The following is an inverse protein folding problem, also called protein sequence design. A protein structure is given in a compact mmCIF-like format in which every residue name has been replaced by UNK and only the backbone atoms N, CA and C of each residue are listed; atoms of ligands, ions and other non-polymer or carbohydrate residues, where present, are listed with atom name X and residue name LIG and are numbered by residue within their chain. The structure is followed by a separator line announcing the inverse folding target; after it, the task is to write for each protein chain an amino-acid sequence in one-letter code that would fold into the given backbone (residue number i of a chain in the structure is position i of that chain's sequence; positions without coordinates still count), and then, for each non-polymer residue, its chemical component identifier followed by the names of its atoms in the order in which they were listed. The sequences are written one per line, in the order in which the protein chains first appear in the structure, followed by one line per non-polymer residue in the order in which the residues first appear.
data_IF_733036088693
#
_entry.id   IF_733036088693
#
_cell.length_a   1.000
_cell.length_b   1.000
_cell.length_c   1.000
_cell.angle_alpha   90.00
_cell.angle_beta   90.00
_cell.angle_gamma   90.00
#
_symmetry.space_group_name_H-M   'P 1'
#
loop_
_entity.id
_entity.type
_entity.pdbx_description
1 polymer ?
#
# COMPACT_ATOMS: atom_id res chain seq x y z
N UNK A 1 15.31 -10.95 -5.29
CA UNK A 1 14.49 -10.37 -5.96
C UNK A 1 14.03 -9.24 -4.95
N UNK A 2 14.50 -7.90 -5.93
CA UNK A 2 13.26 -6.49 -5.45
C UNK A 2 11.96 -6.68 -4.71
N UNK A 3 11.81 -6.43 -3.36
CA UNK A 3 10.63 -6.43 -2.74
C UNK A 3 10.07 -5.20 -3.45
N UNK A 4 8.77 -5.13 -3.99
CA UNK A 4 7.92 -3.90 -4.22
C UNK A 4 6.92 -3.44 -4.06
N UNK A 5 6.99 -2.00 -3.09
CA UNK A 5 6.05 -2.04 -2.22
C UNK A 5 5.19 -0.69 -3.38
N UNK A 6 3.49 -0.63 -3.26
CA UNK A 6 3.22 0.09 -3.52
C UNK A 6 1.66 1.19 -2.73
N UNK A 7 2.55 2.64 -2.66
CA UNK A 7 1.31 3.41 -1.56
C UNK A 7 0.59 4.06 -2.43
N UNK A 8 -0.79 3.95 -2.39
CA UNK A 8 -1.98 5.03 -2.93
C UNK A 8 -2.67 5.63 -2.11
N UNK A 9 -3.54 6.20 -2.47
CA UNK A 9 -4.34 7.28 -1.57
C UNK A 9 -5.77 7.80 -2.52
N UNK A 10 -6.74 8.16 -2.09
CA UNK A 10 -7.49 9.22 -2.95
C UNK A 10 -8.40 8.19 -3.66
N UNK A 11 -8.95 8.73 -4.71
CA UNK A 11 -10.04 8.31 -5.88
C UNK A 11 -9.16 8.35 -6.95
N UNK A 12 -7.87 8.47 -7.73
CA UNK A 12 -7.41 7.94 -8.85
C UNK A 12 -6.48 7.01 -8.59
N UNK A 13 -7.19 5.53 -8.28
CA UNK A 13 -6.47 4.07 -8.17
C UNK A 13 -6.79 3.69 -9.39
N UNK A 14 -7.37 3.89 -10.73
CA UNK A 14 -7.28 3.00 -11.97
C UNK A 14 -6.14 2.47 -12.54
N UNK A 15 -5.34 3.60 -12.62
CA UNK A 15 -3.84 3.45 -12.57
C UNK A 15 -2.94 2.43 -11.92
N UNK A 16 -3.01 2.38 -10.53
CA UNK A 16 -2.47 1.46 -9.58
C UNK A 16 -3.27 0.01 -9.43
N UNK A 17 -4.46 0.21 -9.80
CA UNK A 17 -4.99 -0.90 -10.51
C UNK A 17 -4.52 -2.05 -11.91
N UNK A 18 -4.70 -1.35 -12.54
CA UNK A 18 -4.01 -1.65 -13.93
C UNK A 18 -2.60 -2.10 -13.69
N UNK A 19 -1.91 -1.16 -13.28
CA UNK A 19 -0.58 -1.78 -13.10
C UNK A 19 -0.66 -2.80 -12.42
N UNK A 20 -1.26 -3.21 -10.82
CA UNK A 20 -1.21 -4.30 -10.40
C UNK A 20 -1.38 -5.77 -11.06
N UNK A 21 -2.55 -5.69 -11.81
CA UNK A 21 -3.25 -6.52 -12.38
C UNK A 21 -2.26 -7.14 -13.72
N UNK A 22 -1.93 -6.24 -14.43
CA UNK A 22 -0.44 -6.06 -15.28
C UNK A 22 0.33 -6.83 -14.77
N UNK A 23 0.60 -6.78 -13.60
CA UNK A 23 1.87 -7.28 -12.89
C UNK A 23 1.89 -8.73 -12.46
N UNK A 24 0.63 -9.27 -11.90
CA UNK A 24 0.69 -10.54 -11.27
C UNK A 24 -0.70 -11.30 -12.36
N UNK A 25 -1.53 -10.89 -13.46
CA UNK A 25 -2.18 -11.45 -14.08
C UNK A 25 -1.73 -11.82 -16.16
N UNK A 26 -0.92 -10.55 -16.22
CA UNK A 26 0.19 -10.59 -17.45
C UNK A 26 1.49 -11.48 -17.18
N UNK A 27 2.15 -10.49 -16.56
CA UNK A 27 3.63 -11.04 -16.14
C UNK A 27 4.22 -11.53 -15.21
N UNK A 28 2.95 -12.49 -14.73
CA UNK A 28 3.05 -13.29 -13.34
C UNK A 28 4.38 -13.11 -12.55
N UNK A 29 4.84 -12.18 -12.19
CA UNK A 29 5.64 -11.82 -10.95
C UNK A 29 6.12 -12.86 -9.95
N UNK A 30 6.68 -13.28 -9.56
CA UNK A 30 7.11 -13.92 -8.46
C UNK A 30 7.99 -12.94 -7.50
N UNK A 31 7.94 -11.68 -7.71
CA UNK A 31 8.03 -11.14 -6.63
C UNK A 31 7.57 -10.53 -5.11
N UNK A 32 7.89 -10.18 -4.05
CA UNK A 32 6.92 -9.95 -3.04
C UNK A 32 6.71 -8.75 -3.18
N UNK A 33 4.83 -8.45 -3.81
CA UNK A 33 4.65 -7.29 -3.89
C UNK A 33 3.35 -6.74 -2.65
N UNK A 34 3.71 -5.63 -1.95
CA UNK A 34 2.66 -5.59 -1.06
C UNK A 34 1.96 -3.84 -1.08
N UNK A 35 0.71 -3.43 -1.13
CA UNK A 35 -0.25 -2.56 -2.07
C UNK A 35 -0.64 -1.86 -0.97
N UNK A 36 -0.69 -0.59 -0.16
CA UNK A 36 -0.81 -0.25 1.39
C UNK A 36 -1.70 1.02 0.69
N UNK A 37 -3.01 0.72 0.83
CA UNK A 37 -4.06 2.06 0.49
C UNK A 37 -4.67 2.65 1.67
N UNK A 38 -4.39 4.31 1.55
CA UNK A 38 -5.08 4.84 2.70
C UNK A 38 -6.02 5.97 1.81
N UNK A 39 -6.96 6.32 3.10
CA UNK A 39 -8.02 6.91 2.65
C UNK A 39 -8.47 8.26 4.14
N UNK A 40 -9.13 8.97 4.22
CA UNK A 40 -9.76 9.35 5.72
C UNK A 40 -11.06 8.67 5.89
N UNK A 41 -11.77 8.18 5.14
CA UNK A 41 -12.88 7.31 5.71
C UNK A 41 -13.06 6.32 4.44
N UNK A 42 -13.72 5.13 4.34
CA UNK A 42 -13.83 4.06 3.55
C UNK A 42 -14.29 4.23 2.00
N UNK A 43 -15.13 5.43 2.60
CA UNK A 43 -16.08 5.37 0.90
C UNK A 43 -15.04 6.06 0.29
N UNK A 44 -13.86 6.93 0.48
CA UNK A 44 -12.70 7.02 -0.21
C UNK A 44 -11.69 5.98 -0.49
N UNK A 45 -12.40 5.07 -0.82
CA UNK A 45 -11.23 3.78 -1.05
C UNK A 45 -11.89 2.62 -1.91
N UNK A 46 -11.14 2.92 -3.42
CA UNK A 46 -11.78 2.30 -4.12
C UNK A 46 -11.71 0.88 -4.67
N UNK A 47 -12.18 0.15 -5.58
CA UNK A 47 -11.52 -1.57 -5.67
C UNK A 47 -11.42 -2.57 -4.81
N UNK A 48 -11.61 -2.21 -3.49
CA UNK A 48 -11.00 -2.89 -2.02
C UNK A 48 -11.40 -4.28 -2.57
N UNK A 49 -12.02 -4.85 -3.08
CA UNK A 49 -12.97 -6.36 -3.57
C UNK A 49 -11.92 -6.83 -4.71
N UNK A 50 -11.62 -5.99 -5.62
CA UNK A 50 -10.56 -6.25 -6.74
C UNK A 50 -9.47 -6.79 -6.28
N UNK A 51 -8.62 -5.71 -5.10
CA UNK A 51 -7.86 -6.05 -4.60
C UNK A 51 -7.36 -7.05 -4.01
N UNK A 52 -8.75 -7.42 -2.90
CA UNK A 52 -8.94 -8.30 -2.04
C UNK A 52 -9.02 -9.97 -2.92
N UNK A 53 -9.17 -9.56 -4.31
CA UNK A 53 -9.78 -11.14 -5.94
C UNK A 53 -8.01 -11.35 -5.60
N UNK A 54 -7.21 -10.38 -5.86
CA UNK A 54 -6.10 -10.33 -6.77
C UNK A 54 -4.75 -10.63 -5.35
N UNK A 55 -4.99 -10.82 -4.50
CA UNK A 55 -4.50 -10.95 -2.73
C UNK A 55 -4.66 -12.54 -2.88
N UNK A 56 -6.22 -12.95 -2.46
CA UNK A 56 -6.34 -14.37 -2.62
C UNK A 56 -5.90 -15.25 -3.86
N UNK A 57 -5.99 -14.78 -5.01
CA UNK A 57 -5.38 -15.30 -6.19
C UNK A 57 -3.43 -15.17 -6.10
N UNK A 58 -3.01 -14.27 -5.44
CA UNK A 58 -1.83 -14.56 -5.85
C UNK A 58 -0.88 -14.37 -4.31
N UNK A 59 -0.56 -15.74 -3.56
CA UNK A 59 -0.17 -15.70 -2.24
C UNK A 59 1.65 -14.85 -2.35
N UNK A 60 2.05 -14.09 -3.37
CA UNK A 60 3.22 -13.00 -3.19
C UNK A 60 2.19 -11.62 -2.94
N UNK A 61 1.35 -11.84 -3.25
CA UNK A 61 0.77 -10.39 -3.00
C UNK A 61 -0.34 -10.09 -1.85
N UNK A 62 -0.11 -8.82 -1.11
CA UNK A 62 -0.47 -8.22 0.30
C UNK A 62 -1.44 -6.94 -0.21
N UNK A 63 -2.38 -6.44 0.16
CA UNK A 63 -3.17 -5.48 0.51
C UNK A 63 -3.55 -5.16 1.86
N UNK A 64 -2.94 -3.89 1.87
CA UNK A 64 -3.39 -3.18 3.35
C UNK A 64 -4.23 -2.21 3.21
N UNK A 65 -5.04 -1.46 4.14
CA UNK A 65 -5.81 -0.38 3.95
C UNK A 65 -5.81 0.28 5.53
N UNK A 66 -5.61 1.80 5.08
CA UNK A 66 -5.46 2.33 6.79
C UNK A 66 -6.90 3.71 6.33
N UNK A 67 -7.36 4.16 7.64
CA UNK A 67 -8.38 5.35 7.62
C UNK A 67 -7.96 6.47 8.25
N UNK A 68 -7.18 7.35 7.81
CA UNK A 68 -6.88 8.46 9.13
C UNK A 68 -8.16 8.99 9.85
N UNK A 69 -9.20 9.17 9.30
CA UNK A 69 -10.30 9.55 10.01
C UNK A 69 -11.76 9.09 10.23
N UNK A 70 -11.48 7.94 10.81
CA UNK A 70 -12.58 6.47 10.19
C UNK A 70 -13.52 6.86 10.86
N UNK A 71 -14.91 6.99 9.98
CA UNK A 71 -16.77 7.49 10.30
C UNK A 71 -16.91 6.23 10.85
N UNK A 72 -18.09 6.16 12.05
CA UNK A 72 -18.74 5.75 12.80
C UNK A 72 -19.17 4.43 11.82
N UNK A 73 -19.84 5.11 10.59
CA UNK A 73 -20.64 4.56 9.76
C UNK A 73 -19.52 3.43 9.10
N UNK A 74 -18.42 2.99 8.93
CA UNK A 74 -17.26 3.00 8.34
C UNK A 74 -17.21 1.15 9.25
N UNK A 75 -17.73 1.09 10.54
CA UNK A 75 -17.71 -0.08 11.01
C UNK A 75 -16.14 -0.47 11.12
N UNK A 76 -14.78 0.49 11.17
CA UNK A 76 -13.50 -0.03 11.02
C UNK A 76 -12.93 -1.00 12.17
N UNK A 77 -12.81 -2.16 11.69
CA UNK A 77 -12.03 -2.97 13.01
C UNK A 77 -10.48 -3.00 12.62
N UNK A 78 -10.10 -2.30 13.73
CA UNK A 78 -8.79 -2.25 13.70
C UNK A 78 -7.83 -2.84 13.75
N UNK A 79 -6.57 -3.52 12.60
CA UNK A 79 -5.42 -4.57 12.87
C UNK A 79 -5.12 -4.27 13.91
N UNK A 80 -4.04 -5.59 14.83
CA UNK A 80 -3.39 -5.78 15.72
C UNK A 80 -2.14 -5.48 15.10
N UNK A 81 -2.02 -6.27 13.94
CA UNK A 81 -0.78 -5.87 13.19
C UNK A 81 -0.89 -6.55 11.38
N UNK A 82 0.34 -6.71 11.02
CA UNK A 82 -0.30 -7.38 9.37
C UNK A 82 -0.60 -8.94 9.19
N UNK A 83 -0.55 -9.17 10.49
CA UNK A 83 -1.11 -10.97 10.91
C UNK A 83 -2.28 -10.82 10.92
N UNK A 84 -3.10 -9.90 11.89
CA UNK A 84 -4.44 -9.93 11.99
C UNK A 84 -5.48 -10.23 10.55
N UNK A 85 -5.88 -11.62 10.52
CA UNK A 85 -6.74 -11.85 9.30
C UNK A 85 -8.34 -11.46 9.58
N UNK A 86 -8.71 -10.71 11.11
CA UNK A 86 -10.16 -10.67 10.93
C UNK A 86 -10.27 -9.01 11.47
N UNK A 87 -8.94 -8.42 11.45
CA UNK A 87 -9.10 -6.56 11.14
C UNK A 87 -9.48 -6.44 9.89
N UNK A 88 -9.70 -5.23 9.79
CA UNK A 88 -10.53 -4.64 7.85
C UNK A 88 -9.14 -3.57 7.89
N UNK A 89 -8.29 -3.08 8.62
CA UNK A 89 -6.87 -2.29 8.11
C UNK A 89 -6.62 -1.17 9.37
N UNK A 90 -5.71 -0.11 9.50
CA UNK A 90 -4.86 0.58 10.04
C UNK A 90 -6.16 1.81 10.54
N UNK A 91 -5.52 2.25 11.70
CA UNK A 91 -5.59 3.85 11.51
C UNK A 91 -4.54 4.51 11.60
N UNK A 92 -4.53 5.45 10.71
CA UNK A 92 -3.93 6.81 10.87
C UNK A 92 -3.41 7.29 9.01
N UNK A 93 -2.28 8.15 9.05
CA UNK A 93 -2.32 8.28 7.50
C UNK A 93 -1.28 7.40 7.21
N UNK A 94 -1.18 6.72 5.55
CA UNK A 94 -0.50 5.72 5.04
C UNK A 94 0.56 5.78 5.32
N UNK A 95 1.89 6.65 5.64
CA UNK A 95 2.91 6.38 5.16
C UNK A 95 3.07 6.32 7.03
N UNK A 96 3.01 6.88 7.90
CA UNK A 96 2.64 6.02 9.15
C UNK A 96 2.85 4.20 9.20
N UNK A 97 1.34 4.14 8.90
CA UNK A 97 1.10 2.87 9.32
C UNK A 97 2.20 1.80 8.46
N UNK A 98 3.00 2.02 7.02
CA UNK A 98 3.66 1.73 6.23
C UNK A 98 5.06 1.50 6.83
N UNK A 99 5.41 2.49 7.70
CA UNK A 99 6.43 3.06 8.68
C UNK A 99 6.50 1.92 9.81
N UNK A 100 5.27 2.14 10.45
CA UNK A 100 5.31 1.24 11.87
C UNK A 100 5.17 -0.29 11.18
N UNK A 101 4.43 -0.68 10.37
CA UNK A 101 3.89 -2.31 10.20
C UNK A 101 4.92 -2.87 9.39
N UNK A 102 5.90 -2.40 8.17
CA UNK A 102 6.35 -2.82 7.36
C UNK A 102 7.71 -2.65 7.09
N UNK A 103 8.53 -1.03 7.39
CA UNK A 103 9.55 -0.90 6.64
C UNK A 103 10.56 -1.39 8.10
N UNK A 104 10.03 -0.93 8.98
CA UNK A 104 10.63 -0.55 10.73
C UNK A 104 10.89 -2.34 10.57
N UNK A 105 10.15 -3.26 10.51
CA UNK A 105 10.73 -4.84 10.31
C UNK A 105 11.14 -5.20 9.05
N UNK A 106 11.02 -4.24 8.42
CA UNK A 106 12.09 -4.77 6.88
C UNK A 106 13.43 -5.34 6.91
N UNK A 107 14.39 -6.50 6.65
CA UNK A 107 15.80 -6.78 6.85
C UNK A 107 16.43 -5.60 6.55
N UNK A 108 16.02 -5.08 4.93
CA UNK A 108 16.98 -4.36 3.86
C UNK A 108 15.51 -3.42 3.14
N UNK A 109 15.21 -2.39 3.51
CA UNK A 109 14.75 -1.66 3.23
C UNK A 109 14.49 -0.80 1.67
N UNK A 110 16.36 -0.49 1.95
CA UNK A 110 17.20 -0.08 0.89
C UNK A 110 17.14 -0.95 -0.41
N UNK A 111 16.27 -2.39 -0.51
CA UNK A 111 16.31 -3.14 -1.75
C UNK A 111 14.99 -3.13 -2.39
N UNK A 112 13.89 -2.32 -1.50
CA UNK A 112 12.71 -2.27 -1.75
C UNK A 112 12.47 -1.37 -3.26
N UNK A 113 11.81 -1.32 -4.24
CA UNK A 113 11.36 -0.69 -5.02
C UNK A 113 10.02 -0.21 -4.73
N UNK A 114 9.58 1.26 -4.83
CA UNK A 114 8.37 2.12 -4.36
C UNK A 114 7.99 2.50 -5.63
N UNK A 115 6.38 2.73 -5.45
CA UNK A 115 5.65 3.28 -6.15
C UNK A 115 4.87 3.81 -5.52
N UNK A 116 4.26 4.76 -6.05
CA UNK A 116 2.91 5.93 -4.99
C UNK A 116 2.44 6.44 -6.02
N UNK A 117 1.18 6.86 -5.79
CA UNK A 117 -0.15 8.01 -6.13
C UNK A 117 -0.79 8.02 -5.57
N UNK A 118 -1.14 9.59 -4.82
CA UNK A 118 -2.11 10.21 -4.40
C UNK A 118 -2.04 11.55 -3.92
N UNK A 119 -2.83 12.52 -3.27
CA UNK A 119 -3.11 13.90 -3.30
C UNK A 119 -1.28 13.97 -2.77
N UNK A 120 -1.26 15.40 -3.08
CA UNK A 120 0.47 15.84 -3.06
C UNK A 120 0.91 16.03 -1.57
N UNK A 121 0.47 16.03 -0.69
CA UNK A 121 0.86 15.78 0.70
C UNK A 121 1.39 14.07 1.16
N UNK A 122 -0.07 13.28 0.49
CA UNK A 122 0.72 11.86 0.70
C UNK A 122 1.92 11.78 -0.04
N UNK A 123 1.78 12.07 -1.22
CA UNK A 123 2.82 11.84 -2.17
C UNK A 123 4.09 12.31 -1.71
N UNK A 124 4.09 13.51 -0.78
CA UNK A 124 5.43 14.13 -0.66
C UNK A 124 5.83 13.59 0.81
N UNK A 125 5.14 13.18 1.64
CA UNK A 125 5.32 12.00 2.73
C UNK A 125 5.94 10.85 2.47
N UNK A 126 5.21 10.20 1.51
CA UNK A 126 6.04 8.85 0.93
C UNK A 126 7.09 8.86 0.22
N UNK A 127 6.97 9.92 -0.86
CA UNK A 127 8.79 10.21 -0.53
C UNK A 127 9.74 10.18 -0.08
N UNK A 128 9.12 11.19 1.37
CA UNK A 128 10.87 11.12 2.60
C UNK A 128 10.75 9.91 3.00
N UNK A 129 9.60 9.46 3.01
CA UNK A 129 9.74 7.82 4.00
C UNK A 129 10.43 7.08 3.15
N UNK A 130 10.34 6.81 1.62
CA UNK A 130 11.34 6.12 0.89
C UNK A 130 13.18 6.32 1.09
N UNK A 131 12.70 7.86 1.28
CA UNK A 131 14.49 8.48 1.74
C UNK A 131 15.03 7.99 2.81
N UNK A 132 14.29 8.16 3.66
CA UNK A 132 14.84 8.11 5.00
C UNK A 132 15.24 6.93 5.34
N UNK A 133 14.52 5.89 4.59
CA UNK A 133 14.63 4.30 4.77
C UNK A 133 15.95 3.79 3.94
N UNK A 134 16.46 4.83 3.15
CA UNK A 134 17.83 4.32 1.67
C UNK A 134 16.96 3.82 0.61
N UNK A 135 16.11 3.93 0.30
CA UNK A 135 15.76 3.27 -0.94
C UNK A 135 16.34 4.68 -1.63
N UNK A 136 17.31 4.27 -2.83
CA UNK A 136 17.43 5.26 -3.82
C UNK A 136 16.51 5.64 -4.71
N UNK A 137 16.94 6.81 -5.05
CA UNK A 137 15.94 7.76 -5.62
C UNK A 137 15.23 7.53 -6.74
N UNK A 138 15.93 6.77 -7.92
CA UNK A 138 15.93 5.55 -8.98
C UNK A 138 14.73 4.99 -8.69
N UNK A 139 14.59 4.45 -7.24
CA UNK A 139 13.86 3.28 -7.21
C UNK A 139 12.45 3.85 -6.43
N UNK A 140 12.29 5.18 -6.20
CA UNK A 140 10.70 6.04 -5.66
C UNK A 140 10.38 6.40 -6.62
N UNK A 141 9.16 5.71 -7.32
CA UNK A 141 8.46 6.45 -8.51
C UNK A 141 7.67 6.84 -8.41
N UNK A 142 6.91 7.92 -8.85
CA UNK A 142 5.40 8.57 -8.68
C UNK A 142 4.81 8.07 -10.02
N UNK A 143 3.33 7.49 -9.53
CA UNK A 143 3.08 6.48 -10.57
C UNK A 143 1.28 7.67 -11.13
N UNK A 144 1.74 8.50 -12.54
CA UNK A 144 0.35 9.33 -12.80
C UNK A 144 -0.66 8.23 -13.43
#
# INVERSE_FOLDING_TARGET
KQPVLYVGGGAGMAPMRSHLYHLFKTLKTDRKVTYWYGGRSKRELFYIEHFKELEREFPNFKFYMALSEPQEEDNWKVKKDINDEEGDGFVGFIHNCVIDNYLNHHEAPEDIELYFCGPPLMNKAVEKMGQDFGIPDENIRFMS
#
